data_IF_221991002473
#
_entry.id   IF_221991002473
#
_cell.length_a   1.000
_cell.length_b   1.000
_cell.length_c   1.000
_cell.angle_alpha   90.00
_cell.angle_beta   90.00
_cell.angle_gamma   90.00
#
_symmetry.space_group_name_H-M   'P 1'
#
loop_
_entity.id
_entity.type
_entity.pdbx_description
1 polymer ?
#
# COMPACT_ATOMS: atom_id res chain seq x y z
N UNK A 1 -90.05 -5.69 25.94
CA UNK A 1 -90.17 -4.45 24.68
C UNK A 1 -88.46 -4.38 24.53
N UNK A 2 -87.94 -5.37 24.11
CA UNK A 2 -86.49 -4.96 23.51
C UNK A 2 -86.37 -4.84 22.15
N UNK A 3 -85.75 -3.59 22.64
CA UNK A 3 -85.16 -2.89 21.01
C UNK A 3 -83.96 -3.31 20.75
N UNK A 4 -83.95 -3.92 19.62
CA UNK A 4 -82.41 -4.55 18.93
C UNK A 4 -82.21 -3.17 17.86
N UNK A 5 -80.41 -2.45 18.64
CA UNK A 5 -79.51 -1.54 17.74
C UNK A 5 -79.07 -2.60 17.18
N UNK A 6 -78.85 -2.24 15.37
CA UNK A 6 -78.21 -2.82 14.47
C UNK A 6 -76.83 -1.97 14.70
N UNK A 7 -76.04 -2.30 14.65
CA UNK A 7 -74.58 -1.75 14.32
C UNK A 7 -74.29 -2.08 13.32
N UNK A 8 -74.11 -0.93 12.24
CA UNK A 8 -73.47 -1.06 10.62
C UNK A 8 -71.77 -0.77 10.62
N UNK A 9 -71.14 -1.99 10.47
CA UNK A 9 -69.55 -2.14 10.65
C UNK A 9 -69.12 -1.94 9.58
N UNK A 10 -68.64 -0.15 9.09
CA UNK A 10 -68.38 0.15 7.87
C UNK A 10 -66.91 -0.36 7.82
N UNK A 11 -66.72 -1.22 6.74
CA UNK A 11 -65.48 -1.99 6.53
C UNK A 11 -64.72 -0.72 5.69
N UNK A 12 -63.59 0.08 6.00
CA UNK A 12 -62.79 0.80 5.22
C UNK A 12 -61.85 0.27 4.47
N UNK A 13 -61.87 -0.05 3.51
CA UNK A 13 -60.51 -0.52 2.42
C UNK A 13 -59.81 0.35 2.55
N UNK A 14 -58.63 0.47 3.51
CA UNK A 14 -56.96 0.96 3.06
C UNK A 14 -56.51 0.56 1.50
N UNK A 15 -56.99 1.70 0.56
CA UNK A 15 -56.14 1.42 -0.57
C UNK A 15 -54.93 1.73 -0.67
N UNK A 16 -53.91 0.99 -0.28
CA UNK A 16 -52.40 1.01 -0.53
C UNK A 16 -52.00 1.24 -1.72
N UNK A 17 -52.06 2.39 -2.59
CA UNK A 17 -51.85 3.10 -3.79
C UNK A 17 -50.57 2.18 -3.85
N UNK A 18 -50.27 2.01 -5.20
CA UNK A 18 -49.18 1.19 -5.41
C UNK A 18 -48.00 2.21 -6.18
N UNK A 19 -46.81 2.07 -5.03
CA UNK A 19 -45.35 2.60 -5.09
C UNK A 19 -44.90 2.44 -6.38
N UNK A 20 -45.37 3.51 -7.69
CA UNK A 20 -44.24 3.56 -8.28
C UNK A 20 -42.99 3.30 -8.25
N UNK A 21 -42.55 2.93 -8.89
CA UNK A 21 -40.61 2.44 -8.90
C UNK A 21 -40.39 4.02 -9.13
N UNK A 22 -39.28 4.58 -8.05
CA UNK A 22 -39.05 6.26 -8.25
C UNK A 22 -37.84 5.88 -9.83
N UNK A 23 -38.23 6.11 -10.97
CA UNK A 23 -37.30 6.05 -11.60
C UNK A 23 -35.71 6.30 -11.02
N UNK A 24 -34.88 5.50 -11.14
CA UNK A 24 -33.61 5.45 -11.05
C UNK A 24 -32.71 6.76 -12.05
N UNK A 25 -32.43 8.05 -11.64
CA UNK A 25 -31.60 9.07 -12.17
C UNK A 25 -30.62 8.16 -12.13
N UNK A 26 -30.37 8.01 -13.59
CA UNK A 26 -28.66 7.58 -13.81
C UNK A 26 -28.04 8.60 -13.51
N UNK A 27 -27.39 8.64 -12.53
CA UNK A 27 -25.94 9.60 -12.07
C UNK A 27 -25.76 9.75 -13.61
N UNK A 28 -25.12 11.19 -13.45
CA UNK A 28 -24.72 11.54 -14.79
C UNK A 28 -23.17 10.82 -15.08
N UNK A 29 -23.45 10.13 -16.47
CA UNK A 29 -21.97 9.89 -16.51
C UNK A 29 -20.95 10.84 -17.25
N UNK A 30 -20.16 10.81 -16.07
CA UNK A 30 -19.26 12.17 -16.62
C UNK A 30 -18.19 11.72 -17.74
N UNK A 31 -18.63 12.10 -18.78
CA UNK A 31 -18.08 11.63 -19.89
C UNK A 31 -16.57 12.76 -19.56
N UNK A 32 -15.57 11.92 -19.03
CA UNK A 32 -14.25 12.62 -19.09
C UNK A 32 -14.20 13.09 -20.48
N UNK A 33 -13.84 14.40 -20.61
CA UNK A 33 -13.02 14.81 -21.76
C UNK A 33 -11.32 14.68 -21.80
N UNK A 34 -10.79 13.77 -22.22
CA UNK A 34 -9.89 12.75 -22.37
C UNK A 34 -8.57 13.70 -21.52
N UNK A 35 -8.36 14.77 -20.95
CA UNK A 35 -7.49 14.89 -20.08
C UNK A 35 -7.11 14.43 -19.52
N UNK A 36 -5.72 14.12 -19.35
CA UNK A 36 -5.24 12.56 -18.11
C UNK A 36 -4.46 13.60 -17.61
N UNK A 37 -5.66 13.68 -16.21
CA UNK A 37 -5.04 14.42 -14.68
C UNK A 37 -3.51 14.40 -14.41
N UNK A 38 -2.25 14.97 -15.30
CA UNK A 38 -0.96 14.73 -14.39
C UNK A 38 -0.97 14.96 -13.25
N UNK A 39 -0.85 14.21 -12.48
CA UNK A 39 -0.77 14.35 -10.82
C UNK A 39 1.14 15.10 -10.66
N UNK A 40 1.50 16.28 -10.68
CA UNK A 40 3.15 15.98 -10.32
C UNK A 40 3.24 15.38 -9.45
N UNK A 41 5.30 15.48 -8.98
CA UNK A 41 5.81 14.83 -8.43
C UNK A 41 5.84 15.90 -7.48
N UNK A 42 5.61 15.99 -6.29
CA UNK A 42 5.92 16.26 -5.11
C UNK A 42 6.34 15.36 -3.71
N UNK A 43 8.16 15.57 -3.87
CA UNK A 43 8.87 15.79 -3.14
C UNK A 43 9.25 15.95 -1.72
N UNK A 44 8.98 15.70 -0.64
CA UNK A 44 8.93 16.10 0.92
C UNK A 44 9.91 15.32 1.64
N UNK A 45 10.60 16.04 2.41
CA UNK A 45 11.10 15.33 3.91
C UNK A 45 10.06 14.91 4.95
N UNK A 46 9.66 13.91 5.30
CA UNK A 46 8.83 13.36 5.97
C UNK A 46 9.47 12.26 7.65
N UNK A 47 9.63 12.94 8.47
CA UNK A 47 9.80 12.53 9.78
C UNK A 47 9.18 10.70 10.00
N UNK A 48 10.35 9.32 9.41
CA UNK A 48 9.80 8.22 10.01
C UNK A 48 9.53 7.85 10.82
N UNK A 49 10.73 7.42 11.89
CA UNK A 49 11.01 6.86 13.11
C UNK A 49 12.01 8.09 13.88
N UNK A 50 11.63 8.24 15.22
CA UNK A 50 12.49 8.80 16.37
C UNK A 50 14.48 8.34 16.03
N UNK A 51 14.93 9.38 16.21
CA UNK A 51 16.28 9.09 15.96
C UNK A 51 17.26 7.85 16.98
N UNK A 52 16.38 7.72 18.05
CA UNK A 52 16.89 6.64 19.12
C UNK A 52 16.71 5.17 18.53
N UNK A 53 15.29 5.14 17.87
CA UNK A 53 15.38 3.41 17.19
C UNK A 53 16.23 3.28 16.20
N UNK A 54 16.95 4.61 15.42
CA UNK A 54 17.51 4.35 14.63
C UNK A 54 19.25 3.82 14.58
N UNK A 55 18.94 2.75 15.89
CA UNK A 55 20.28 1.90 16.36
C UNK A 55 21.14 1.08 15.20
N UNK A 56 22.84 1.09 15.39
CA UNK A 56 23.09 -0.10 14.31
C UNK A 56 23.09 -1.60 14.81
N UNK A 57 22.95 -2.18 13.78
CA UNK A 57 22.06 -3.17 13.46
C UNK A 57 20.47 -3.45 12.96
N UNK A 58 19.97 -2.19 13.46
CA UNK A 58 18.50 -2.42 13.57
C UNK A 58 17.97 -2.37 12.19
N UNK A 59 16.81 -2.87 12.02
CA UNK A 59 16.12 -2.62 11.14
C UNK A 59 14.37 -2.06 11.17
N UNK A 60 14.03 -0.97 10.99
CA UNK A 60 12.76 -0.55 11.40
C UNK A 60 11.65 -0.05 10.44
N UNK A 61 10.43 -0.83 10.16
CA UNK A 61 9.75 0.02 9.16
C UNK A 61 9.06 0.98 9.67
N UNK A 62 7.78 1.30 8.41
CA UNK A 62 7.12 2.78 9.15
C UNK A 62 6.22 2.95 8.09
N UNK A 63 4.77 2.85 7.70
CA UNK A 63 3.86 3.26 6.29
C UNK A 63 3.08 4.80 6.81
N UNK A 64 3.89 5.58 5.57
CA UNK A 64 3.67 6.96 5.57
C UNK A 64 3.02 7.17 4.51
N UNK A 65 1.87 8.21 3.83
CA UNK A 65 1.56 8.44 2.52
C UNK A 65 1.41 7.27 1.81
N UNK A 66 0.86 6.08 1.79
CA UNK A 66 0.66 4.89 1.07
C UNK A 66 1.93 3.92 0.48
N UNK A 67 2.86 4.44 1.50
CA UNK A 67 4.72 3.90 1.34
C UNK A 67 4.85 3.13 2.67
N UNK A 68 5.26 1.76 2.22
CA UNK A 68 5.98 1.12 3.78
C UNK A 68 7.28 1.19 3.14
N UNK A 69 8.51 1.81 4.03
CA UNK A 69 9.86 1.93 3.79
C UNK A 69 10.36 1.58 5.33
N UNK A 70 11.01 0.49 5.12
CA UNK A 70 12.26 -0.10 6.39
C UNK A 70 13.73 0.86 6.13
N UNK A 71 13.66 1.58 7.49
CA UNK A 71 14.86 2.33 8.03
C UNK A 71 16.08 1.26 8.20
N UNK A 72 16.84 1.05 7.29
CA UNK A 72 18.46 -0.03 8.09
C UNK A 72 19.58 0.53 8.27
N UNK A 73 19.99 0.65 9.50
CA UNK A 73 20.59 1.20 10.41
C UNK A 73 21.62 0.07 9.91
N UNK A 74 23.12 -0.19 9.26
CA UNK A 74 23.71 -1.11 9.14
C UNK A 74 24.75 -1.25 10.65
N UNK A 75 25.73 -2.27 10.34
CA UNK A 75 26.43 -2.59 12.09
C UNK A 75 27.58 -1.55 12.00
N UNK A 76 27.68 -0.55 10.43
CA UNK A 76 28.76 0.05 10.85
C UNK A 76 28.63 1.17 11.41
N UNK A 77 27.13 1.55 11.53
CA UNK A 77 26.45 2.99 11.67
C UNK A 77 25.87 3.61 10.20
N UNK A 78 25.82 3.20 8.69
CA UNK A 78 25.21 3.45 7.79
C UNK A 78 23.42 3.74 7.81
N UNK A 79 22.93 4.95 7.43
CA UNK A 79 21.64 4.89 7.61
C UNK A 79 21.23 5.07 6.11
N UNK A 80 20.19 4.05 5.57
CA UNK A 80 19.57 3.54 4.24
C UNK A 80 18.03 3.55 5.10
N UNK A 81 17.31 4.26 3.49
CA UNK A 81 15.94 3.74 3.41
C UNK A 81 15.30 3.07 2.11
N UNK A 82 15.31 1.77 2.23
CA UNK A 82 14.55 0.82 1.28
C UNK A 82 13.49 0.44 0.98
N UNK A 83 12.61 -0.17 0.27
CA UNK A 83 11.28 -0.46 0.14
C UNK A 83 10.82 -1.61 1.08
N UNK A 84 10.07 -1.78 2.07
CA UNK A 84 10.03 -2.57 2.86
C UNK A 84 9.14 -3.94 2.67
N UNK A 85 9.55 -4.21 1.23
CA UNK A 85 9.03 -5.00 0.26
C UNK A 85 10.22 -5.70 -0.56
N UNK A 86 10.80 -6.94 -0.24
CA UNK A 86 11.49 -7.07 -0.67
C UNK A 86 11.56 -8.38 -1.95
N UNK A 87 12.15 -8.14 -3.13
CA UNK A 87 11.99 -8.96 -4.13
C UNK A 87 12.64 -10.42 -3.77
N UNK A 88 12.35 -11.60 -4.54
CA UNK A 88 11.09 -11.95 -5.10
C UNK A 88 9.81 -12.44 -4.02
N UNK A 89 9.77 -12.47 -3.38
CA UNK A 89 8.96 -12.82 -2.29
C UNK A 89 7.98 -12.01 -1.65
N UNK A 90 7.93 -10.66 -1.92
CA UNK A 90 7.56 -9.50 -1.24
C UNK A 90 7.66 -9.54 0.55
N UNK A 91 8.88 -10.83 1.08
CA UNK A 91 8.98 -10.42 2.57
C UNK A 91 9.01 -9.06 3.17
N UNK A 92 8.75 -8.44 4.10
CA UNK A 92 9.36 -7.34 4.61
C UNK A 92 10.65 -7.27 5.53
N UNK A 93 11.08 -6.04 4.31
CA UNK A 93 12.72 -5.63 4.80
C UNK A 93 13.15 -5.79 6.29
N UNK A 94 12.47 -5.76 7.61
CA UNK A 94 12.91 -6.22 8.71
C UNK A 94 13.24 -7.19 9.36
N UNK A 95 12.67 -8.25 8.11
CA UNK A 95 13.23 -9.70 8.46
C UNK A 95 14.38 -9.88 7.67
N UNK A 96 15.03 -9.14 7.10
CA UNK A 96 16.18 -9.27 6.07
C UNK A 96 17.07 -9.18 7.17
N UNK A 97 18.20 -10.57 6.56
CA UNK A 97 19.76 -10.38 7.92
C UNK A 97 20.55 -9.38 7.12
N UNK A 98 21.27 -9.06 7.83
CA UNK A 98 22.67 -8.10 7.43
C UNK A 98 23.39 -8.67 6.65
N UNK A 99 24.09 -8.81 5.07
CA UNK A 99 25.44 -9.22 4.42
C UNK A 99 26.41 -8.88 4.96
N UNK A 100 27.55 -9.27 4.49
CA UNK A 100 28.86 -8.91 4.93
C UNK A 100 29.67 -7.56 4.13
N UNK A 101 29.08 -7.38 2.83
CA UNK A 101 29.55 -6.14 2.15
C UNK A 101 28.58 -4.83 2.16
N UNK A 102 27.73 -4.42 3.39
CA UNK A 102 26.98 -3.64 3.45
C UNK A 102 25.57 -3.86 2.53
N UNK A 103 24.92 -5.29 2.25
CA UNK A 103 24.16 -5.84 1.84
C UNK A 103 23.17 -6.31 3.02
N UNK A 104 21.42 -6.51 2.10
CA UNK A 104 20.21 -6.91 3.30
C UNK A 104 20.32 -8.17 2.57
N UNK A 105 19.93 -9.45 3.36
CA UNK A 105 19.93 -10.74 2.68
C UNK A 105 18.32 -10.94 2.94
N UNK A 106 17.71 -11.68 2.06
CA UNK A 106 16.07 -11.93 1.79
C UNK A 106 15.66 -13.62 2.26
N UNK A 107 15.32 -13.27 4.03
CA UNK A 107 15.59 -14.60 4.15
C UNK A 107 15.20 -15.86 3.61
N UNK A 108 14.32 -15.69 2.63
CA UNK A 108 13.61 -17.47 1.43
C UNK A 108 14.39 -17.93 0.77
N UNK A 109 14.62 -16.65 -0.44
CA UNK A 109 15.50 -17.00 -1.33
C UNK A 109 16.96 -16.25 -1.17
N UNK A 110 17.32 -16.32 -0.46
CA UNK A 110 18.57 -15.88 0.09
C UNK A 110 19.40 -14.77 -0.67
N UNK A 111 18.36 -13.83 -1.28
CA UNK A 111 18.57 -12.90 -2.43
C UNK A 111 19.41 -11.60 -1.73
N UNK A 112 20.80 -11.25 -2.31
CA UNK A 112 21.38 -9.84 -1.63
C UNK A 112 21.28 -8.93 -2.62
N UNK A 113 20.43 -7.71 -1.56
CA UNK A 113 20.91 -6.75 -2.42
C UNK A 113 21.50 -5.19 -1.19
N UNK A 114 21.93 -4.58 -2.28
CA UNK A 114 22.79 -3.36 -2.01
C UNK A 114 22.24 -2.63 -0.87
N UNK A 115 22.74 -1.97 0.26
CA UNK A 115 21.63 -1.36 0.98
C UNK A 115 22.06 0.73 0.55
N UNK A 116 22.94 0.62 -0.16
CA UNK A 116 23.37 1.95 -1.02
C UNK A 116 22.81 1.90 -2.17
N UNK A 117 22.25 1.11 -2.79
CA UNK A 117 21.78 1.44 -4.26
C UNK A 117 20.43 0.64 -4.47
N UNK A 118 20.26 -0.53 -3.79
CA UNK A 118 19.37 -1.56 -3.60
C UNK A 118 19.01 -2.31 -5.04
N UNK A 119 20.45 -2.67 -5.37
CA UNK A 119 20.32 -3.18 -7.02
C UNK A 119 20.84 -4.76 -5.98
N UNK A 120 20.24 -5.91 -6.25
CA UNK A 120 20.64 -6.85 -6.61
C UNK A 120 22.06 -7.17 -7.02
N UNK A 121 22.65 -8.48 -5.85
CA UNK A 121 24.17 -8.81 -5.94
C UNK A 121 23.77 -10.20 -6.03
N UNK A 122 24.70 -10.54 -6.85
CA UNK A 122 25.52 -12.06 -7.13
C UNK A 122 24.49 -12.66 -7.52
N UNK A 123 24.13 -13.93 -7.27
CA UNK A 123 23.29 -14.75 -7.75
C UNK A 123 21.59 -14.62 -7.50
N UNK A 124 20.89 -14.46 -8.27
CA UNK A 124 19.68 -14.55 -8.00
C UNK A 124 19.08 -15.79 -7.60
N UNK A 125 18.05 -15.48 -6.32
CA UNK A 125 17.58 -16.88 -5.50
C UNK A 125 18.50 -17.82 -5.49
N UNK A 126 20.02 -17.56 -4.66
CA UNK A 126 20.67 -18.85 -4.79
C UNK A 126 20.26 -19.89 -3.87
N UNK A 127 19.26 -19.98 -2.67
CA UNK A 127 18.59 -20.76 -1.85
C UNK A 127 18.04 -22.22 -3.27
N UNK A 128 18.59 -23.14 -2.63
CA UNK A 128 18.16 -24.30 -3.60
C UNK A 128 16.46 -24.49 -3.85
N UNK A 129 15.77 -24.43 -2.93
CA UNK A 129 14.35 -24.23 -3.14
C UNK A 129 14.11 -22.88 -3.50
N UNK A 130 14.52 -21.56 -3.00
CA UNK A 130 14.17 -20.56 -3.55
C UNK A 130 14.08 -20.66 -5.38
N UNK A 131 15.28 -21.00 -5.89
CA UNK A 131 15.91 -21.18 -7.16
C UNK A 131 14.91 -21.94 -7.74
N UNK A 132 14.61 -23.45 -7.10
CA UNK A 132 13.56 -24.11 -8.30
C UNK A 132 11.85 -23.52 -8.31
N UNK A 133 11.58 -23.13 -7.22
CA UNK A 133 10.03 -22.50 -6.77
C UNK A 133 9.73 -21.03 -7.70
N UNK A 134 10.89 -20.05 -7.18
CA UNK A 134 10.85 -19.03 -7.25
C UNK A 134 11.61 -18.21 -8.20
N UNK A 135 12.84 -18.58 -8.74
CA UNK A 135 14.11 -18.02 -9.66
C UNK A 135 13.71 -18.57 -11.00
N UNK A 136 13.07 -19.17 -11.44
CA UNK A 136 12.50 -19.66 -12.78
C UNK A 136 11.06 -18.53 -12.92
N UNK A 137 10.38 -18.47 -12.06
CA UNK A 137 8.74 -17.73 -12.31
C UNK A 137 9.14 -16.36 -11.97
N UNK A 138 10.07 -15.61 -11.55
CA UNK A 138 10.96 -14.53 -11.24
C UNK A 138 11.86 -13.76 -12.19
N UNK A 139 11.98 -12.54 -12.65
CA UNK A 139 12.78 -11.77 -13.14
C UNK A 139 13.69 -11.01 -11.66
N UNK A 140 14.83 -11.03 -11.85
CA UNK A 140 15.68 -10.19 -11.47
C UNK A 140 15.50 -8.37 -11.45
N UNK A 141 14.81 -8.57 -9.77
CA UNK A 141 14.35 -7.18 -9.76
C UNK A 141 15.30 -6.23 -8.89
N UNK A 142 15.65 -5.07 -8.53
CA UNK A 142 16.17 -4.11 -7.44
C UNK A 142 14.82 -3.58 -6.46
N UNK A 143 15.47 -3.59 -5.15
CA UNK A 143 15.00 -2.73 -4.26
C UNK A 143 14.54 -1.28 -4.37
N UNK A 144 13.40 -0.16 -4.27
CA UNK A 144 13.39 0.67 -3.97
C UNK A 144 14.27 1.21 -3.18
N UNK A 145 14.97 2.28 -3.23
CA UNK A 145 15.89 2.92 -2.39
C UNK A 145 15.14 4.71 -2.13
N UNK A 146 15.32 4.95 -1.00
CA UNK A 146 14.85 6.59 -0.64
C UNK A 146 16.00 7.58 -0.12
N UNK A 147 16.09 8.91 -0.65
CA UNK A 147 16.98 9.31 0.62
C UNK A 147 16.58 9.81 2.02
N UNK A 148 17.43 9.52 2.69
CA UNK A 148 17.45 9.29 4.27
C UNK A 148 18.42 10.58 4.97
N UNK A 149 17.63 10.90 6.07
CA UNK A 149 19.09 11.51 6.74
C UNK A 149 18.41 11.69 8.34
N UNK A 150 19.62 12.19 9.36
CA UNK A 150 19.43 12.17 10.80
C UNK A 150 18.60 13.97 11.16
N UNK A 151 17.70 14.27 11.75
CA UNK A 151 17.38 15.86 11.70
C UNK A 151 16.37 16.13 12.63
N UNK A 152 16.79 17.09 13.61
CA UNK A 152 15.35 17.27 14.44
C UNK A 152 15.26 16.14 15.37
N UNK A 153 16.10 15.60 15.95
CA UNK A 153 15.86 14.10 16.65
C UNK A 153 15.05 12.99 16.11
N UNK A 154 15.02 13.08 14.74
CA UNK A 154 14.30 12.07 13.72
C UNK A 154 14.97 11.75 13.16
N UNK A 155 15.06 10.53 11.97
CA UNK A 155 15.02 10.57 10.62
C UNK A 155 14.26 10.40 10.06
N UNK A 156 14.54 11.43 8.99
CA UNK A 156 13.50 11.71 7.86
C UNK A 156 13.88 11.06 6.36
N UNK A 157 12.95 10.99 6.10
CA UNK A 157 13.09 10.12 3.87
C UNK A 157 12.52 11.51 3.38
N UNK A 158 12.84 11.14 2.14
CA UNK A 158 12.44 11.97 1.17
C UNK A 158 11.51 11.28 0.42
N UNK A 159 10.22 11.64 0.20
CA UNK A 159 8.73 10.88 -0.78
C UNK A 159 8.58 11.47 -1.73
N UNK A 160 7.94 10.92 -2.25
CA UNK A 160 6.90 11.57 -3.22
C UNK A 160 5.46 11.53 -2.44
N UNK A 161 5.06 12.51 -1.92
CA UNK A 161 3.75 12.25 -1.35
C UNK A 161 2.56 12.12 -1.91
N UNK A 162 2.70 12.77 -3.29
CA UNK A 162 1.54 12.80 -4.44
C UNK A 162 1.92 11.40 -5.11
N UNK A 163 2.96 10.07 -4.69
CA UNK A 163 2.57 8.70 -5.49
C UNK A 163 1.60 8.55 -5.61
N UNK A 164 0.60 8.28 -3.98
CA UNK A 164 -0.77 7.82 -4.17
C UNK A 164 -1.94 7.82 -5.14
N UNK A 165 -1.90 8.90 -5.67
CA UNK A 165 -2.79 9.93 -6.41
C UNK A 165 -2.01 9.86 -7.89
N UNK A 166 -0.66 9.86 -7.90
CA UNK A 166 -0.30 9.38 -9.53
C UNK A 166 -1.07 7.92 -9.46
N UNK A 167 -0.61 7.18 -9.05
CA UNK A 167 -0.96 5.83 -9.17
C UNK A 167 -2.55 5.47 -8.99
N UNK A 168 -3.05 6.36 -8.30
CA UNK A 168 -4.98 6.26 -8.92
C UNK A 168 -5.04 6.73 -10.15
N UNK A 169 -4.33 7.66 -10.34
CA UNK A 169 -5.02 8.77 -12.01
C UNK A 169 -3.99 7.67 -13.27
N UNK A 170 -3.40 6.62 -12.98
CA UNK A 170 -2.70 5.68 -13.52
C UNK A 170 -3.42 4.89 -14.07
N UNK A 171 -3.67 4.15 -13.04
CA UNK A 171 -4.92 2.96 -13.00
C UNK A 171 -5.93 2.73 -13.04
N UNK A 172 -7.12 2.33 -13.72
CA UNK A 172 -7.92 2.90 -13.38
C UNK A 172 -9.14 1.60 -11.69
N UNK A 173 -9.67 2.55 -11.04
CA UNK A 173 -10.22 2.54 -10.05
C UNK A 173 -11.22 1.08 -10.28
N UNK A 174 -11.12 -0.06 -10.29
CA UNK A 174 -12.34 -1.22 -10.57
C UNK A 174 -12.61 -1.39 -9.11
N UNK A 175 -14.39 -2.15 -9.74
CA UNK A 175 -15.33 -2.40 -8.40
C UNK A 175 -14.63 -3.13 -6.72
N UNK A 176 -13.43 -3.34 -6.72
CA UNK A 176 -12.63 -3.71 -5.62
C UNK A 176 -12.20 -2.00 -4.93
N UNK A 177 -12.11 -1.54 -5.79
CA UNK A 177 -12.04 -0.40 -5.01
C UNK A 177 -13.23 0.42 -4.33
N UNK A 178 -14.37 0.52 -4.72
CA UNK A 178 -15.80 0.66 -4.18
C UNK A 178 -15.82 -0.23 -2.96
N UNK A 179 -15.19 -1.31 -3.00
CA UNK A 179 -15.22 -1.74 -1.32
C UNK A 179 -14.38 -1.55 -0.22
N UNK A 180 -14.03 -0.19 -0.07
CA UNK A 180 -13.32 0.30 0.79
C UNK A 180 -11.84 -0.03 0.70
N UNK A 181 -11.16 -1.20 -0.13
CA UNK A 181 -9.69 -1.28 -0.13
C UNK A 181 -8.73 -0.18 -0.47
N UNK A 182 -8.98 0.99 0.09
CA UNK A 182 -8.68 2.17 -0.38
C UNK A 182 -7.47 2.45 0.53
N UNK A 183 -6.80 1.61 1.46
CA UNK A 183 -5.78 1.40 2.04
C UNK A 183 -4.26 1.23 1.69
N UNK A 184 -3.98 1.27 0.34
CA UNK A 184 -2.54 1.11 -0.34
C UNK A 184 -2.09 0.03 -0.47
N UNK A 185 -2.55 -0.49 -0.25
CA UNK A 185 -2.34 -1.93 -0.14
C UNK A 185 -2.26 -2.80 -1.53
N UNK A 186 -1.97 -1.97 -2.69
CA UNK A 186 -1.92 -2.37 -4.11
C UNK A 186 0.17 -3.45 -3.96
N UNK A 187 -0.05 -4.56 -4.28
CA UNK A 187 0.80 -5.32 -4.73
C UNK A 187 1.85 -5.14 -5.75
#
# INVERSE_FOLDING_TARGET
MLSLLALSTGLIANGVAPKTPASRVSAPVMKTLGVKLVVPDKKVWVSWIPASEAKAGTINSGFRYGQEIAIVCDPKGGLYALSNKMPPTGQPTTFAKFGEKGTVVEPVTLTEFSLKTGKQVGVWCPSPIGRLLIGRLTTPSDIPTFPVRKQGGSVQVQINVNAKAQFETKYWRGILDAQGKVDGGYY
#
